data_IF_413609772253
#
_entry.id   IF_413609772253
#
_cell.length_a   1.000
_cell.length_b   1.000
_cell.length_c   1.000
_cell.angle_alpha   90.00
_cell.angle_beta   90.00
_cell.angle_gamma   90.00
#
_symmetry.space_group_name_H-M   'P 1'
#
loop_
_entity.id
_entity.type
_entity.pdbx_description
1 polymer ?
#
# COMPACT_ATOMS: atom_id res chain seq x y z
N UNK A 1 -44.38 9.24 -18.33
CA UNK A 1 -45.43 8.24 -18.65
C UNK A 1 -46.54 8.15 -17.82
N UNK A 2 -47.94 8.59 -17.78
CA UNK A 2 -48.77 7.72 -17.48
C UNK A 2 -49.93 7.13 -18.34
N UNK A 3 -50.09 5.78 -18.38
CA UNK A 3 -51.22 5.07 -18.98
C UNK A 3 -51.93 4.18 -18.19
N UNK A 4 -53.21 4.46 -17.68
CA UNK A 4 -54.58 4.43 -18.44
C UNK A 4 -54.71 2.81 -19.01
N UNK A 5 -55.62 2.18 -18.09
CA UNK A 5 -55.87 0.75 -18.50
C UNK A 5 -57.25 1.28 -18.05
N UNK A 6 -58.01 0.91 -19.38
CA UNK A 6 -59.56 1.07 -19.91
C UNK A 6 -60.24 -0.46 -18.93
N UNK A 7 -61.71 0.31 -18.20
CA UNK A 7 -62.66 -0.37 -17.92
C UNK A 7 -63.42 -0.91 -19.10
N UNK A 8 -63.55 -2.64 -19.23
CA UNK A 8 -64.74 -3.07 -19.80
C UNK A 8 -66.07 -3.19 -19.25
N UNK A 9 -66.98 -2.36 -20.24
CA UNK A 9 -68.70 -2.75 -19.98
C UNK A 9 -68.89 -3.79 -20.94
N UNK A 10 -69.75 -4.05 -19.97
CA UNK A 10 -70.47 -5.39 -20.75
C UNK A 10 -72.18 -4.56 -20.65
N UNK A 11 -72.59 -3.97 -21.99
CA UNK A 11 -74.16 -3.92 -22.08
C UNK A 11 -74.47 -5.29 -22.50
N UNK A 12 -75.83 -5.54 -21.96
CA UNK A 12 -76.95 -6.61 -22.57
C UNK A 12 -77.93 -6.70 -21.77
N UNK A 13 -78.68 -5.48 -22.52
CA UNK A 13 -80.05 -5.29 -22.27
C UNK A 13 -80.89 -6.21 -23.36
N UNK A 14 -82.01 -7.21 -22.66
CA UNK A 14 -83.14 -7.35 -23.61
C UNK A 14 -84.45 -7.70 -23.18
N UNK A 15 -85.14 -6.46 -23.43
CA UNK A 15 -86.29 -6.10 -22.74
C UNK A 15 -87.59 -7.22 -23.63
N UNK A 16 -88.81 -7.64 -23.17
CA UNK A 16 -89.57 -7.91 -23.53
C UNK A 16 -90.53 -8.94 -22.26
N UNK A 17 -91.90 -7.68 -21.49
CA UNK A 17 -93.20 -7.45 -21.88
C UNK A 17 -93.73 -8.33 -21.23
N UNK A 18 -94.85 -7.54 -20.60
CA UNK A 18 -95.78 -8.02 -19.51
C UNK A 18 -97.38 -9.03 -20.43
N UNK A 19 -97.74 -9.92 -19.95
CA UNK A 19 -99.09 -10.29 -19.37
C UNK A 19 -98.98 -11.09 -18.47
N UNK A 20 -100.30 -9.71 -17.82
CA UNK A 20 -100.79 -10.39 -16.36
C UNK A 20 -101.90 -11.62 -16.66
N UNK A 21 -102.01 -12.49 -16.29
CA UNK A 21 -102.87 -13.24 -15.85
C UNK A 21 -102.81 -14.01 -14.45
N UNK A 22 -103.72 -14.15 -13.36
CA UNK A 22 -103.78 -14.60 -11.85
C UNK A 22 -104.25 -15.88 -12.36
N UNK A 23 -103.43 -16.77 -11.22
CA UNK A 23 -103.71 -18.08 -10.78
C UNK A 23 -102.80 -18.47 -9.70
N UNK A 24 -103.48 -18.21 -7.73
CA UNK A 24 -103.04 -19.25 -7.14
C UNK A 24 -101.77 -20.56 -7.79
N UNK A 25 -101.06 -20.82 -6.84
CA UNK A 25 -100.30 -21.84 -5.92
C UNK A 25 -99.07 -22.22 -5.78
N UNK A 26 -98.57 -22.26 -4.93
CA UNK A 26 -97.26 -22.98 -4.26
C UNK A 26 -95.53 -22.47 -5.51
N UNK A 27 -95.40 -21.57 -5.35
CA UNK A 27 -93.57 -21.17 -5.94
C UNK A 27 -93.48 -20.26 -4.95
N UNK A 28 -93.36 -19.94 -4.17
CA UNK A 28 -92.98 -18.40 -2.80
C UNK A 28 -91.39 -19.01 -2.48
N UNK A 29 -91.33 -20.46 -1.75
CA UNK A 29 -90.03 -20.84 -1.31
C UNK A 29 -89.18 -21.23 -2.35
N UNK A 30 -89.27 -21.62 -3.44
CA UNK A 30 -88.68 -22.26 -4.14
C UNK A 30 -87.54 -21.06 -4.93
N UNK A 31 -87.99 -19.73 -5.03
CA UNK A 31 -87.47 -18.93 -5.51
C UNK A 31 -86.85 -17.50 -4.49
N UNK A 32 -87.19 -18.14 -3.15
CA UNK A 32 -86.05 -17.01 -1.66
C UNK A 32 -84.94 -18.33 -1.64
N UNK A 33 -85.04 -19.61 -1.96
CA UNK A 33 -83.77 -20.14 -1.45
C UNK A 33 -83.34 -20.27 -3.04
N UNK A 34 -83.00 -20.39 -3.75
CA UNK A 34 -82.02 -19.74 -5.08
C UNK A 34 -81.57 -18.80 -5.06
N UNK A 35 -82.25 -17.61 -4.75
CA UNK A 35 -82.00 -16.42 -4.50
C UNK A 35 -80.99 -16.09 -3.49
N UNK A 36 -81.46 -17.07 -2.54
CA UNK A 36 -80.32 -17.07 -1.20
C UNK A 36 -79.20 -18.41 -1.16
N UNK A 37 -79.17 -19.03 -2.36
CA UNK A 37 -78.09 -19.42 -2.86
C UNK A 37 -77.11 -18.97 -3.85
N UNK A 38 -77.94 -17.68 -4.49
CA UNK A 38 -76.77 -17.63 -5.51
C UNK A 38 -76.60 -16.44 -5.00
N UNK A 39 -76.86 -15.39 -4.08
CA UNK A 39 -76.56 -14.28 -3.02
C UNK A 39 -75.50 -15.37 -2.04
N UNK A 40 -75.23 -16.18 -1.44
CA UNK A 40 -74.05 -16.87 -0.47
C UNK A 40 -73.32 -17.30 -1.64
N UNK A 41 -73.25 -17.68 -2.56
CA UNK A 41 -72.49 -17.85 -3.72
C UNK A 41 -71.52 -17.14 -4.41
N UNK A 42 -72.28 -15.57 -4.62
CA UNK A 42 -71.74 -14.40 -5.07
C UNK A 42 -70.78 -13.40 -3.56
N UNK A 43 -71.71 -14.02 -2.49
CA UNK A 43 -70.79 -13.42 -1.72
C UNK A 43 -69.90 -14.23 -1.21
N UNK A 44 -69.44 -15.62 -1.43
CA UNK A 44 -68.30 -16.59 -1.15
C UNK A 44 -67.22 -16.06 -2.12
N UNK A 45 -67.71 -15.70 -3.47
CA UNK A 45 -67.01 -15.60 -4.53
C UNK A 45 -66.20 -13.91 -4.51
N UNK A 46 -67.10 -13.23 -3.99
CA UNK A 46 -66.61 -11.74 -3.62
C UNK A 46 -65.26 -11.86 -2.43
N UNK A 47 -65.87 -12.41 -1.31
CA UNK A 47 -64.81 -12.86 -0.11
C UNK A 47 -63.42 -13.31 -0.35
N UNK A 48 -63.95 -14.47 -1.16
CA UNK A 48 -62.70 -15.57 -2.18
C UNK A 48 -61.88 -14.45 -2.75
N UNK A 49 -62.61 -13.22 -3.57
CA UNK A 49 -61.57 -12.62 -4.31
C UNK A 49 -60.98 -11.56 -3.46
N UNK A 50 -61.64 -10.98 -2.51
CA UNK A 50 -61.30 -10.42 -1.80
C UNK A 50 -59.78 -10.60 -0.68
N UNK A 51 -60.13 -11.94 -0.01
CA UNK A 51 -59.12 -12.40 0.36
C UNK A 51 -57.77 -12.82 -0.35
N UNK A 52 -57.88 -13.13 -1.42
CA UNK A 52 -57.37 -13.45 -2.21
C UNK A 52 -55.90 -12.20 -2.87
N UNK A 53 -56.28 -11.14 -2.78
CA UNK A 53 -55.85 -9.84 -3.59
C UNK A 53 -55.34 -9.35 -2.57
N UNK A 54 -55.99 -9.41 -1.39
CA UNK A 54 -55.13 -9.09 0.19
C UNK A 54 -53.63 -10.18 0.30
N UNK A 55 -54.26 -11.24 0.09
CA UNK A 55 -53.23 -11.93 0.39
C UNK A 55 -51.98 -12.10 -0.59
N UNK A 56 -52.24 -11.98 -2.04
CA UNK A 56 -51.05 -11.62 -3.34
C UNK A 56 -50.65 -10.48 -2.91
N UNK A 57 -51.20 -8.90 -2.10
CA UNK A 57 -50.50 -8.10 -2.34
C UNK A 57 -49.83 -8.29 -0.80
N UNK A 58 -50.46 -8.86 0.22
CA UNK A 58 -49.49 -8.92 1.34
C UNK A 58 -48.47 -9.82 1.32
N UNK A 59 -48.46 -10.63 0.47
CA UNK A 59 -47.57 -11.88 0.24
C UNK A 59 -45.71 -10.80 -0.35
N UNK A 60 -46.60 -9.36 -1.62
CA UNK A 60 -45.62 -9.18 -2.86
C UNK A 60 -44.80 -7.60 -1.78
N UNK A 61 -45.73 -7.21 -0.61
CA UNK A 61 -45.32 -6.28 0.33
C UNK A 61 -44.29 -7.07 1.28
N UNK A 62 -44.72 -8.08 1.48
CA UNK A 62 -43.24 -8.77 2.30
C UNK A 62 -42.13 -9.31 1.90
N UNK A 63 -42.15 -9.50 0.68
CA UNK A 63 -41.45 -9.96 -0.13
C UNK A 63 -40.48 -8.84 -0.74
N UNK A 64 -41.25 -7.71 -0.89
CA UNK A 64 -40.56 -6.45 -0.85
C UNK A 64 -39.88 -5.92 -0.12
N UNK A 65 -40.78 -6.25 1.10
CA UNK A 65 -39.51 -5.44 2.00
C UNK A 65 -38.37 -6.10 2.63
N UNK A 66 -38.27 -7.41 2.14
CA UNK A 66 -37.30 -8.21 2.63
C UNK A 66 -36.54 -8.21 1.77
N UNK A 67 -36.61 -7.79 0.23
CA UNK A 67 -35.92 -7.67 -0.95
C UNK A 67 -35.16 -6.56 -0.91
N UNK A 68 -35.90 -4.95 -0.15
CA UNK A 68 -35.29 -3.82 -0.03
C UNK A 68 -34.45 -4.10 1.56
N UNK A 69 -35.01 -4.78 2.26
CA UNK A 69 -33.87 -5.52 3.44
C UNK A 69 -32.69 -6.02 2.82
N UNK A 70 -32.55 -6.96 2.22
CA UNK A 70 -31.70 -7.33 2.02
C UNK A 70 -30.08 -6.66 1.17
N UNK A 71 -31.02 -5.68 0.02
CA UNK A 71 -30.76 -4.71 -0.85
C UNK A 71 -29.63 -3.75 0.26
N UNK A 72 -30.10 -3.15 1.38
CA UNK A 72 -29.59 -2.12 2.07
C UNK A 72 -28.78 -2.96 2.83
N UNK A 73 -28.93 -4.05 3.20
CA UNK A 73 -27.69 -4.78 4.06
C UNK A 73 -26.39 -5.14 3.04
N UNK A 74 -26.61 -5.54 1.96
CA UNK A 74 -25.78 -5.69 0.43
C UNK A 74 -25.29 -4.03 -0.12
N UNK A 75 -25.85 -2.92 0.17
CA UNK A 75 -25.84 -1.73 -0.11
C UNK A 75 -23.99 -1.12 1.22
N UNK A 76 -24.80 -1.47 2.26
CA UNK A 76 -23.89 -1.32 3.57
C UNK A 76 -22.72 -1.92 3.68
N UNK A 77 -22.73 -3.26 3.25
CA UNK A 77 -21.57 -4.21 3.33
C UNK A 77 -20.57 -3.79 1.87
N UNK A 78 -21.25 -3.37 0.86
CA UNK A 78 -20.50 -2.62 -0.16
C UNK A 78 -19.80 -1.35 -0.26
N UNK A 79 -20.43 -0.57 0.56
CA UNK A 79 -20.27 0.36 1.29
C UNK A 79 -18.72 0.80 2.28
N UNK A 80 -18.71 -0.43 3.20
CA UNK A 80 -17.95 -0.64 4.29
C UNK A 80 -16.49 -1.18 3.73
N UNK A 81 -17.04 -1.86 2.33
CA UNK A 81 -16.19 -2.91 1.87
C UNK A 81 -14.88 -2.11 0.98
N UNK A 82 -15.71 -0.72 0.24
CA UNK A 82 -14.75 0.34 -0.26
C UNK A 82 -13.86 1.20 0.78
N UNK A 83 -14.61 1.38 1.89
CA UNK A 83 -13.62 1.89 2.68
C UNK A 83 -12.29 1.17 3.23
N UNK A 84 -12.65 -0.45 3.43
CA UNK A 84 -11.87 -0.77 3.97
C UNK A 84 -10.90 -0.79 2.59
N UNK A 85 -11.21 -1.02 1.67
CA UNK A 85 -10.15 -1.31 0.57
C UNK A 85 -9.13 -0.18 0.59
N UNK A 86 -10.23 1.14 0.74
CA UNK A 86 -9.33 2.48 0.63
C UNK A 86 -7.89 3.31 2.03
N UNK A 87 -8.80 2.30 2.69
CA UNK A 87 -7.84 1.85 4.04
C UNK A 87 -6.64 0.75 4.12
N UNK A 88 -6.86 -0.12 3.67
CA UNK A 88 -5.70 -0.82 2.82
C UNK A 88 -4.55 0.04 2.24
N UNK A 89 -5.26 0.23 1.09
CA UNK A 89 -4.14 0.88 0.13
C UNK A 89 -3.37 2.15 0.45
N UNK A 90 -4.12 2.79 1.34
CA UNK A 90 -3.16 3.82 2.15
C UNK A 90 -2.56 3.16 3.01
N UNK A 91 -2.75 2.12 4.04
CA UNK A 91 -1.48 1.59 4.37
C UNK A 91 -0.12 1.10 3.73
N UNK A 92 -0.96 0.48 2.75
CA UNK A 92 -0.14 0.11 1.68
C UNK A 92 1.14 0.95 1.28
N UNK A 93 0.51 1.57 0.85
CA UNK A 93 1.30 3.60 0.52
C UNK A 93 2.08 3.71 1.84
N UNK A 94 1.61 4.05 2.75
CA UNK A 94 2.65 3.89 4.06
C UNK A 94 3.55 3.12 4.33
N UNK A 95 3.54 1.92 4.04
CA UNK A 95 4.96 0.95 4.51
C UNK A 95 5.24 1.11 3.40
N UNK A 96 4.88 1.28 1.97
CA UNK A 96 5.68 1.85 0.74
C UNK A 96 6.93 2.45 0.78
N UNK A 97 6.14 4.24 1.68
CA UNK A 97 7.15 4.86 1.67
C UNK A 97 8.11 4.99 3.46
N UNK A 98 7.43 4.48 4.50
CA UNK A 98 8.53 4.53 5.64
C UNK A 98 8.89 3.33 6.27
N UNK A 99 9.00 1.88 4.86
CA UNK A 99 9.82 0.73 5.22
C UNK A 99 10.65 0.60 4.65
N UNK A 100 11.82 0.28 4.71
CA UNK A 100 12.75 -0.71 4.10
C UNK A 100 12.25 -1.62 3.39
N UNK A 101 12.77 -1.54 1.91
CA UNK A 101 12.56 -3.14 1.43
C UNK A 101 13.67 -3.87 1.93
N UNK A 102 13.01 -4.88 1.69
CA UNK A 102 13.93 -6.13 1.98
C UNK A 102 15.34 -6.36 1.51
N UNK A 103 15.56 -5.98 -0.03
CA UNK A 103 16.33 -5.88 -0.97
C UNK A 103 17.50 -4.57 -0.16
N UNK A 104 17.05 -3.63 0.23
CA UNK A 104 17.38 -2.67 0.06
C UNK A 104 18.10 -3.11 1.72
N UNK A 105 17.70 -3.61 2.88
CA UNK A 105 18.03 -4.65 4.03
C UNK A 105 18.97 -5.11 3.75
N UNK A 106 19.25 -5.78 2.67
CA UNK A 106 20.04 -6.76 2.48
C UNK A 106 21.07 -5.93 1.52
N UNK A 107 21.17 -4.91 1.15
CA UNK A 107 22.11 -4.20 0.35
C UNK A 107 23.18 -3.47 1.85
N UNK A 108 22.56 -3.28 2.58
CA UNK A 108 23.28 -2.25 4.03
C UNK A 108 24.15 -3.78 5.04
N UNK A 109 23.58 -4.73 4.71
CA UNK A 109 24.27 -5.95 5.10
C UNK A 109 25.39 -6.34 4.44
N UNK A 110 25.52 -5.92 2.88
CA UNK A 110 26.60 -6.97 2.16
C UNK A 110 27.47 -5.72 2.08
N UNK A 111 28.79 -6.29 1.44
CA UNK A 111 29.78 -5.64 1.48
C UNK A 111 29.68 -3.87 0.68
N UNK A 112 30.79 -2.94 1.14
CA UNK A 112 30.27 -1.61 0.38
C UNK A 112 30.55 -1.26 -1.00
N UNK A 113 29.24 -1.38 -2.04
CA UNK A 113 28.89 -1.56 -3.18
C UNK A 113 28.12 0.13 -3.69
N UNK A 114 27.62 0.48 -4.89
CA UNK A 114 26.95 1.38 -5.15
C UNK A 114 25.22 1.17 -5.02
N UNK A 115 25.31 -0.23 -4.60
CA UNK A 115 23.92 -0.25 -3.99
C UNK A 115 23.38 -0.32 -2.65
N UNK A 116 24.78 -0.06 -1.84
CA UNK A 116 24.67 0.07 -0.27
C UNK A 116 24.13 1.74 -0.31
N UNK A 117 25.06 2.52 -0.87
CA UNK A 117 25.04 3.96 -1.06
C UNK A 117 23.52 4.44 -1.30
N UNK A 118 22.82 3.50 -2.21
CA UNK A 118 21.69 4.10 -2.05
C UNK A 118 20.19 3.70 -1.76
N UNK A 119 20.64 2.66 -0.78
CA UNK A 119 19.90 2.12 0.73
C UNK A 119 20.19 2.93 1.10
N UNK A 120 21.73 3.89 1.96
CA UNK A 120 21.74 4.41 2.78
C UNK A 120 20.81 5.93 2.76
N UNK A 121 20.78 6.36 1.25
CA UNK A 121 20.45 7.59 0.86
C UNK A 121 18.49 7.51 1.08
N UNK A 122 18.08 6.47 0.72
CA UNK A 122 16.95 5.46 1.05
C UNK A 122 16.95 5.95 2.69
N UNK A 123 17.36 5.15 3.74
CA UNK A 123 17.43 5.92 4.51
C UNK A 123 16.85 7.00 5.35
N UNK A 124 17.91 7.82 4.88
CA UNK A 124 17.91 9.34 5.50
C UNK A 124 17.28 9.83 4.49
N UNK A 125 16.16 9.93 3.54
CA UNK A 125 15.08 9.88 3.21
C UNK A 125 14.10 9.60 4.09
N UNK A 126 13.66 8.41 4.30
CA UNK A 126 12.94 7.83 5.55
C UNK A 126 12.82 8.71 6.74
N UNK A 127 14.01 8.83 7.31
CA UNK A 127 14.15 9.90 8.40
C UNK A 127 13.70 10.95 8.59
N UNK A 128 14.12 11.91 7.28
CA UNK A 128 13.54 13.13 6.56
C UNK A 128 11.95 13.22 6.44
N UNK A 129 11.19 12.50 6.23
CA UNK A 129 9.89 12.07 5.59
C UNK A 129 8.96 11.79 6.88
N UNK A 130 10.16 11.16 7.92
CA UNK A 130 9.34 11.03 9.56
C UNK A 130 9.03 11.95 9.67
N UNK A 131 10.03 13.28 10.23
CA UNK A 131 9.50 14.62 10.41
C UNK A 131 8.43 15.01 10.40
N UNK A 132 7.38 15.07 9.12
CA UNK A 132 6.24 15.34 8.61
C UNK A 132 5.21 14.54 9.41
N UNK A 133 5.52 13.37 9.62
CA UNK A 133 4.64 12.53 10.95
C UNK A 133 4.71 12.94 11.92
N UNK A 134 6.16 13.41 12.47
CA UNK A 134 5.79 14.35 13.92
C UNK A 134 5.00 15.61 14.19
N UNK A 135 4.62 16.19 12.77
CA UNK A 135 3.91 17.31 13.00
C UNK A 135 2.70 17.04 13.07
N UNK A 136 2.19 15.66 12.81
CA UNK A 136 0.64 15.32 12.72
C UNK A 136 -0.03 14.57 13.77
N UNK A 137 -0.81 14.10 13.79
CA UNK A 137 -1.66 13.27 14.92
C UNK A 137 -1.05 12.23 15.57
N UNK A 138 0.05 11.14 14.31
CA UNK A 138 0.25 10.23 15.11
C UNK A 138 1.72 10.22 15.07
N UNK A 139 2.39 10.61 16.09
CA UNK A 139 3.70 10.82 16.82
C UNK A 139 4.10 9.56 17.34
N UNK A 140 3.45 8.71 18.05
CA UNK A 140 4.27 7.47 18.32
C UNK A 140 4.63 6.67 17.27
N UNK A 141 3.96 6.28 16.26
CA UNK A 141 4.81 5.29 15.30
C UNK A 141 5.48 6.16 14.10
N UNK A 142 5.54 7.60 14.41
CA UNK A 142 6.37 7.84 13.87
C UNK A 142 8.07 8.42 14.63
N UNK A 143 7.77 8.43 15.94
CA UNK A 143 9.20 8.17 16.64
C UNK A 143 9.64 6.71 16.66
N UNK A 144 8.63 5.98 16.39
CA UNK A 144 9.47 4.57 16.44
C UNK A 144 10.09 4.12 14.97
N UNK A 145 9.97 4.79 14.03
CA UNK A 145 10.14 4.37 12.82
C UNK A 145 11.29 5.19 12.77
N UNK A 146 11.38 6.60 13.03
CA UNK A 146 12.66 7.27 13.18
C UNK A 146 13.62 6.87 13.64
N UNK A 147 13.43 6.30 15.02
CA UNK A 147 14.20 5.41 16.10
C UNK A 147 14.62 4.22 15.01
N UNK A 148 14.50 3.38 14.58
CA UNK A 148 14.61 2.17 13.92
C UNK A 148 15.52 2.75 12.48
N UNK A 149 15.06 3.88 11.78
CA UNK A 149 15.98 4.46 10.53
C UNK A 149 17.34 4.57 11.66
N UNK A 150 17.53 5.91 12.24
CA UNK A 150 18.15 6.18 13.51
C UNK A 150 19.48 4.75 13.32
N UNK A 151 18.71 3.38 13.99
CA UNK A 151 19.72 2.67 13.98
C UNK A 151 20.15 1.67 12.64
N UNK A 152 19.55 1.99 11.82
CA UNK A 152 20.01 1.40 10.55
C UNK A 152 21.47 2.21 10.07
N UNK A 153 20.62 3.45 10.23
CA UNK A 153 21.92 4.68 9.80
C UNK A 153 22.72 4.43 10.52
N UNK A 154 23.11 4.75 12.08
CA UNK A 154 24.17 4.45 12.40
C UNK A 154 24.97 3.19 12.27
N UNK A 155 24.27 1.87 12.21
CA UNK A 155 25.00 0.64 11.47
C UNK A 155 25.66 0.76 9.99
N UNK A 156 24.96 1.49 9.24
CA UNK A 156 25.35 1.80 7.89
C UNK A 156 27.27 2.26 8.29
N UNK A 157 26.56 3.90 8.78
CA UNK A 157 28.21 4.86 8.93
C UNK A 157 28.88 3.55 9.80
N UNK A 158 28.79 2.73 10.51
CA UNK A 158 30.01 2.48 11.38
C UNK A 158 30.34 1.42 10.29
N UNK A 159 29.56 0.51 9.44
CA UNK A 159 30.12 -0.41 8.16
C UNK A 159 30.90 0.33 7.18
N UNK A 160 30.48 1.83 6.59
CA UNK A 160 31.10 2.22 5.81
C UNK A 160 32.56 2.89 6.78
N UNK A 161 32.48 3.33 7.26
CA UNK A 161 33.60 3.56 8.40
C UNK A 161 34.52 2.61 8.39
N UNK A 162 34.35 1.51 8.70
CA UNK A 162 35.41 0.37 9.14
C UNK A 162 35.92 -0.01 7.68
N UNK A 163 34.90 -0.13 6.70
CA UNK A 163 35.54 -0.57 4.69
C UNK A 163 36.51 0.61 4.78
N UNK A 164 36.11 1.97 4.83
CA UNK A 164 36.93 3.14 4.37
C UNK A 164 38.46 2.85 5.08
N UNK A 165 38.46 2.80 5.98
CA UNK A 165 39.57 2.41 7.17
C UNK A 165 40.71 1.39 6.20
N UNK A 166 39.84 0.09 6.04
CA UNK A 166 40.48 -1.26 5.66
C UNK A 166 40.77 -0.69 4.05
N UNK A 167 40.15 -0.03 3.10
CA UNK A 167 40.55 0.26 1.87
C UNK A 167 41.97 1.32 1.84
N UNK A 168 41.70 2.48 3.08
CA UNK A 168 43.14 3.51 2.95
C UNK A 168 44.30 2.71 3.56
N UNK A 169 43.95 1.79 4.47
CA UNK A 169 45.16 0.55 4.44
C UNK A 169 46.12 0.09 3.55
N UNK A 170 44.73 -0.31 2.24
CA UNK A 170 45.45 -0.60 1.00
C UNK A 170 46.52 -0.05 0.43
N UNK A 171 46.40 1.41 0.77
CA UNK A 171 47.17 2.56 -0.05
C UNK A 171 48.42 2.55 0.42
N UNK A 172 48.95 1.66 0.90
CA UNK A 172 50.61 1.67 1.19
C UNK A 172 51.63 0.94 0.18
N UNK A 173 50.67 1.05 -1.04
CA UNK A 173 51.20 1.39 -2.49
C UNK A 173 52.05 2.29 -2.85
N UNK A 174 52.98 2.30 -3.89
CA UNK A 174 54.00 3.18 -4.15
C UNK A 174 52.66 4.35 -5.17
N UNK A 175 52.17 3.78 -6.00
CA UNK A 175 51.02 4.42 -6.38
C UNK A 175 49.64 4.80 -5.85
N UNK A 176 49.24 5.87 -5.55
CA UNK A 176 48.31 6.45 -5.02
C UNK A 176 46.51 6.29 -5.75
N UNK A 177 46.47 4.84 -5.52
CA UNK A 177 44.92 4.87 -6.95
C UNK A 177 43.90 4.76 -5.79
N UNK A 178 43.34 6.17 -5.49
CA UNK A 178 42.19 6.11 -4.69
C UNK A 178 40.64 5.77 -5.61
N UNK A 179 40.34 4.96 -4.75
CA UNK A 179 39.15 4.31 -5.84
C UNK A 179 38.12 5.15 -6.09
N UNK A 180 37.12 5.37 -6.81
CA UNK A 180 36.52 6.03 -6.92
C UNK A 180 34.49 5.93 -5.82
N UNK A 181 34.64 4.45 -5.36
CA UNK A 181 34.08 4.39 -4.22
C UNK A 181 34.34 4.71 -2.96
N UNK A 182 35.75 4.87 -2.37
CA UNK A 182 36.29 5.48 -1.57
C UNK A 182 36.25 7.02 -1.51
N UNK A 183 36.12 7.72 -2.75
CA UNK A 183 35.43 9.18 -2.86
C UNK A 183 34.48 9.32 -2.21
N UNK A 184 33.05 8.73 -3.14
CA UNK A 184 31.84 8.64 -2.47
C UNK A 184 31.81 8.41 -0.88
N UNK A 185 32.42 7.11 -0.57
CA UNK A 185 32.50 6.77 0.81
C UNK A 185 32.90 7.98 1.70
N UNK A 186 33.94 8.75 1.54
CA UNK A 186 34.46 10.04 2.00
C UNK A 186 33.49 11.33 1.96
N UNK A 187 33.15 11.35 1.14
CA UNK A 187 31.78 12.23 0.66
C UNK A 187 30.69 12.37 1.45
N UNK A 188 30.56 11.01 1.58
CA UNK A 188 29.19 10.41 2.54
C UNK A 188 29.51 10.69 3.87
N UNK A 189 31.18 10.54 4.50
CA UNK A 189 31.53 10.49 5.88
C UNK A 189 31.47 11.99 6.29
N UNK A 190 31.58 12.93 5.20
CA UNK A 190 31.79 14.22 5.48
C UNK A 190 31.11 14.72 6.50
N UNK A 191 29.57 15.05 6.60
CA UNK A 191 28.58 15.35 7.24
C UNK A 191 28.97 15.35 8.79
N UNK A 192 29.53 13.95 9.00
CA UNK A 192 30.29 13.30 10.65
C UNK A 192 31.46 13.61 10.55
N UNK A 193 32.22 15.09 11.20
CA UNK A 193 33.84 15.14 11.36
C UNK A 193 34.80 14.50 11.84
N UNK A 194 33.96 13.95 13.29
CA UNK A 194 34.62 12.95 13.80
C UNK A 194 35.34 11.65 13.37
N UNK A 195 33.86 10.82 12.56
CA UNK A 195 34.64 9.94 11.83
C UNK A 195 34.96 9.48 10.18
N UNK A 196 34.81 11.26 9.51
CA UNK A 196 35.88 11.73 8.47
C UNK A 196 37.34 11.57 9.11
N UNK A 197 37.47 12.46 10.46
CA UNK A 197 38.72 13.10 10.56
C UNK A 197 39.83 11.65 10.83
N UNK A 198 38.94 10.68 11.36
CA UNK A 198 39.88 9.29 11.19
C UNK A 198 40.06 8.48 10.51
N UNK A 199 39.50 8.74 9.62
CA UNK A 199 39.79 8.13 7.91
C UNK A 199 40.71 8.44 7.61
N UNK A 200 40.60 10.20 7.37
CA UNK A 200 41.63 10.93 6.55
C UNK A 200 43.14 10.65 7.29
N UNK A 201 43.12 10.74 8.42
CA UNK A 201 44.23 10.69 9.44
C UNK A 201 44.98 9.20 9.03
N UNK A 202 44.15 8.23 8.81
CA UNK A 202 44.27 6.81 8.56
C UNK A 202 44.67 6.71 6.91
N UNK A 203 44.58 7.59 6.34
CA UNK A 203 45.07 7.44 4.86
C UNK A 203 46.18 8.54 5.11
N UNK A 204 46.29 9.28 5.69
CA UNK A 204 48.00 9.87 5.49
C UNK A 204 48.62 9.45 6.21
N UNK A 205 48.27 8.42 7.21
CA UNK A 205 49.42 7.55 7.49
C UNK A 205 49.76 6.21 6.70
N UNK A 206 48.67 5.64 6.06
CA UNK A 206 49.14 4.94 5.23
C UNK A 206 50.22 5.60 3.95
N UNK A 207 49.65 6.89 3.40
CA UNK A 207 50.42 7.50 2.25
C UNK A 207 51.88 7.87 2.87
N UNK A 208 52.08 7.98 4.35
CA UNK A 208 53.45 8.50 5.02
C UNK A 208 54.10 7.61 4.74
N UNK A 209 53.86 6.46 5.19
CA UNK A 209 54.50 4.75 5.34
C UNK A 209 54.81 4.47 3.86
N UNK A 210 54.15 4.79 2.93
CA UNK A 210 54.33 4.43 1.84
C UNK A 210 55.69 5.39 1.34
N UNK A 211 55.35 6.55 1.26
CA UNK A 211 56.58 7.85 0.63
C UNK A 211 57.93 6.70 2.03
N UNK A 212 57.91 6.80 2.62
CA UNK A 212 58.82 6.65 3.73
C UNK A 212 59.81 5.22 3.21
N UNK A 213 58.81 4.17 2.86
CA UNK A 213 59.16 2.84 2.34
C UNK A 213 59.99 2.94 1.34
N UNK A 214 59.20 3.51 0.18
CA UNK A 214 59.52 3.98 -1.25
C UNK A 214 61.13 5.08 -0.99
N UNK A 215 61.39 5.56 -0.50
CA UNK A 215 62.46 6.34 -0.15
C UNK A 215 63.74 5.83 0.73
N UNK A 216 63.40 4.82 1.84
CA UNK A 216 64.43 4.07 2.01
C UNK A 216 64.70 2.52 1.00
N UNK A 217 63.61 2.37 0.30
CA UNK A 217 63.76 1.54 -1.12
C UNK A 217 65.26 1.85 -1.63
N UNK A 218 64.51 3.51 -2.45
CA UNK A 218 65.07 3.89 -3.34
C UNK A 218 66.64 4.45 -2.78
N UNK A 219 67.44 4.59 -1.50
CA UNK A 219 68.45 4.57 -1.10
C UNK A 219 69.18 3.73 -1.19
N UNK A 220 68.57 2.58 -0.52
CA UNK A 220 68.93 1.08 -0.29
C UNK A 220 68.88 0.17 -1.29
N UNK A 221 68.45 0.05 -1.87
CA UNK A 221 67.99 -1.00 -2.74
C UNK A 221 67.74 0.18 -4.32
N UNK A 222 67.30 0.69 -4.51
CA UNK A 222 67.37 1.60 -6.60
C UNK A 222 66.23 1.06 -6.96
N UNK A 223 65.96 1.01 -7.68
CA UNK A 223 64.74 0.70 -8.70
C UNK A 223 64.21 -0.67 -8.87
N UNK A 224 63.27 -0.97 -9.41
CA UNK A 224 63.06 -2.75 -9.76
C UNK A 224 63.97 -2.92 -10.24
N UNK A 225 64.59 -3.88 -10.14
CA UNK A 225 66.28 -5.11 -10.85
C UNK A 225 67.05 -4.29 -10.51
N UNK A 226 66.97 -3.10 -9.31
CA UNK A 226 68.07 -2.81 -9.05
C UNK A 226 68.95 -1.28 -10.01
N UNK A 227 68.16 -1.13 -10.56
CA UNK A 227 67.92 0.43 -11.75
C UNK A 227 66.57 1.13 -11.57
N UNK A 228 67.38 2.72 -11.44
CA UNK A 228 68.24 3.19 -11.12
C UNK A 228 69.14 2.57 -9.83
N UNK A 229 70.07 2.14 -9.74
CA UNK A 229 71.06 1.90 -8.25
C UNK A 229 70.70 2.91 -7.38
N UNK A 230 71.10 2.21 -6.08
CA UNK A 230 70.89 2.96 -4.81
C UNK A 230 71.00 3.95 -4.70
N UNK A 231 70.43 5.24 -4.50
CA UNK A 231 70.92 6.46 -4.18
C UNK A 231 72.40 7.14 -3.59
N UNK A 232 72.68 6.00 -2.43
CA UNK A 232 73.24 6.20 -1.16
C UNK A 232 74.81 5.92 -1.87
N UNK A 233 74.96 4.93 -2.57
CA UNK A 233 75.54 4.10 -3.39
C UNK A 233 76.74 5.48 -4.53
N UNK A 234 75.85 6.38 -4.45
CA UNK A 234 76.44 7.26 -5.86
C UNK A 234 76.48 8.71 -4.84
N UNK A 235 76.30 9.03 -3.64
CA UNK A 235 76.06 10.46 -3.32
C UNK A 235 77.45 11.30 -3.40
N UNK A 236 77.85 10.64 -3.11
CA UNK A 236 79.75 11.32 -3.39
C UNK A 236 80.10 11.74 -4.61
N UNK A 237 79.42 11.09 -5.79
CA UNK A 237 79.99 11.21 -6.99
C UNK A 237 78.97 13.09 -8.31
N UNK A 238 79.67 13.78 -7.94
CA UNK A 238 79.44 15.32 -8.45
C UNK A 238 78.97 15.49 -9.70
N UNK A 239 79.33 14.48 -10.66
CA UNK A 239 78.64 14.57 -12.10
C UNK A 239 77.21 13.92 -12.18
N UNK A 240 76.27 13.67 -11.26
CA UNK A 240 75.08 13.41 -11.87
C UNK A 240 74.16 14.27 -11.17
#
# INVERSE_FOLDING_TARGET
>A
MREKFQAARFHGFGVLEDTHTHTHSHTSTCVCVCVCIYMHCKCCFIVIREMCNICILSLLQATKEETQGLISKTTKLQAEGRMLAVQAEVAAAFLAKFQLQPKEEQALREPVTQEFFDALDRVKAIHDDVKILLRSNQQTAGLEIMEQMALHEEAAYERLYRWAQNDCRGLTRDSCDVSPLLIRALACLQPRPVLFKYVIDEFGAARRSAVVRCFIEALTRGGASGTPRPIEMHCHDPLR
#
